data_IF_553255967795
#
_entry.id   IF_553255967795
#
_cell.length_a   1.000
_cell.length_b   1.000
_cell.length_c   1.000
_cell.angle_alpha   90.00
_cell.angle_beta   90.00
_cell.angle_gamma   90.00
#
_symmetry.space_group_name_H-M   'P 1'
#
loop_
_entity.id
_entity.type
_entity.pdbx_description
1 polymer ?
#
# COMPACT_ATOMS: atom_id res chain seq x y z
N UNK A 1 -8.79 11.32 -6.22
CA UNK A 1 -9.60 12.35 -7.00
C UNK A 1 -9.15 13.83 -6.99
N UNK A 2 -9.10 14.38 -5.98
CA UNK A 2 -8.94 15.95 -5.19
C UNK A 2 -7.30 15.79 -6.13
N UNK A 3 -6.16 15.09 -5.87
CA UNK A 3 -4.84 15.50 -6.44
C UNK A 3 -5.12 15.56 -8.19
N UNK A 4 -5.71 15.10 -8.68
CA UNK A 4 -5.75 15.41 -9.94
C UNK A 4 -6.17 16.15 -10.68
N UNK A 5 -7.90 16.58 -9.67
CA UNK A 5 -8.42 18.00 -10.46
C UNK A 5 -7.36 18.91 -9.94
N UNK A 6 -6.52 18.92 -8.65
CA UNK A 6 -5.18 20.41 -8.42
C UNK A 6 -4.61 20.38 -9.75
N UNK A 7 -4.33 18.95 -10.29
CA UNK A 7 -3.21 18.97 -11.20
C UNK A 7 -3.43 19.73 -12.61
N UNK A 8 -4.64 19.45 -12.89
CA UNK A 8 -5.42 19.76 -13.90
C UNK A 8 -5.73 21.16 -14.23
N UNK A 9 -6.03 21.77 -12.90
CA UNK A 9 -6.44 22.95 -12.38
C UNK A 9 -5.17 24.18 -11.97
N UNK A 10 -4.67 23.73 -12.10
CA UNK A 10 -2.83 24.10 -11.69
C UNK A 10 -3.10 24.97 -10.23
N UNK A 11 -4.09 23.93 -9.49
CA UNK A 11 -4.30 23.96 -7.55
C UNK A 11 -2.84 23.49 -7.39
N UNK A 12 -1.77 24.22 -6.64
CA UNK A 12 -0.59 23.73 -5.30
C UNK A 12 -1.57 23.53 -4.14
N UNK A 13 -2.24 21.88 -4.04
CA UNK A 13 -2.91 21.43 -2.64
C UNK A 13 -1.76 20.75 -1.97
N UNK A 14 -0.69 20.43 -2.04
CA UNK A 14 0.04 20.63 -0.90
C UNK A 14 1.44 21.15 -0.78
N UNK A 15 1.97 20.61 0.45
CA UNK A 15 3.54 21.25 0.47
C UNK A 15 4.09 20.51 1.36
N UNK A 16 5.70 20.97 1.80
CA UNK A 16 6.75 20.14 2.16
C UNK A 16 7.04 19.14 1.43
N UNK A 17 7.33 19.22 0.08
CA UNK A 17 7.74 18.50 -0.82
C UNK A 17 6.41 17.39 -1.57
N UNK A 18 5.44 17.16 -0.91
CA UNK A 18 4.28 16.98 -1.39
C UNK A 18 3.60 16.01 -0.60
N UNK A 19 4.84 16.05 1.10
CA UNK A 19 3.80 15.11 1.94
C UNK A 19 3.02 15.40 2.89
N UNK A 20 2.44 17.48 2.67
CA UNK A 20 1.41 17.95 3.82
C UNK A 20 0.66 18.19 2.91
N UNK A 21 -0.80 18.05 3.02
CA UNK A 21 -1.66 18.41 2.48
C UNK A 21 -2.36 19.70 2.66
N UNK A 22 -2.13 20.80 2.15
CA UNK A 22 -2.64 22.17 2.59
C UNK A 22 -4.00 22.80 2.82
N UNK A 23 -4.34 23.74 3.36
CA UNK A 23 -5.70 24.27 3.23
C UNK A 23 -6.62 24.32 1.80
N UNK A 24 -5.73 24.75 0.61
CA UNK A 24 -6.35 24.38 -1.20
C UNK A 24 -7.00 22.82 -1.05
N UNK A 25 -6.28 21.66 -0.37
CA UNK A 25 -6.61 20.55 -0.70
C UNK A 25 -7.66 20.28 0.30
N UNK A 26 -8.18 20.98 1.75
CA UNK A 26 -9.00 20.71 2.20
C UNK A 26 -10.54 21.67 1.51
N UNK A 27 -10.23 22.67 0.65
CA UNK A 27 -10.99 23.49 -0.07
C UNK A 27 -11.73 22.44 -1.14
N UNK A 28 -10.98 22.18 -1.92
CA UNK A 28 -11.05 21.26 -2.99
C UNK A 28 -12.03 19.43 -2.67
N UNK A 29 -11.39 19.32 -1.17
CA UNK A 29 -12.13 18.16 -0.69
C UNK A 29 -13.41 18.48 -1.00
N UNK A 30 -13.78 19.12 0.17
CA UNK A 30 -14.97 20.01 0.57
C UNK A 30 -15.72 20.16 -0.37
N UNK A 31 -15.36 20.43 -1.14
CA UNK A 31 -16.08 20.97 -3.05
C UNK A 31 -16.57 19.29 -3.52
N UNK A 32 -15.97 18.58 -3.24
CA UNK A 32 -16.26 17.44 -3.98
C UNK A 32 -16.79 16.27 -3.00
N UNK A 33 -17.54 16.63 -1.79
CA UNK A 33 -18.67 15.44 -1.44
C UNK A 33 -17.61 15.41 -0.34
N UNK A 34 -16.54 15.91 0.59
CA UNK A 34 -16.05 15.55 1.95
C UNK A 34 -16.08 16.59 2.77
N UNK A 35 -15.68 16.07 4.09
CA UNK A 35 -15.94 16.74 5.45
C UNK A 35 -14.42 16.76 6.31
N UNK A 36 -14.65 17.48 7.05
CA UNK A 36 -13.41 17.30 8.02
C UNK A 36 -13.81 16.90 9.38
N UNK A 37 -13.75 16.25 10.54
CA UNK A 37 -14.62 16.71 12.03
C UNK A 37 -13.80 17.41 12.62
N UNK A 38 -12.62 18.07 12.34
CA UNK A 38 -11.95 18.66 12.93
C UNK A 38 -11.14 20.13 12.57
N UNK A 39 -11.18 21.39 13.05
CA UNK A 39 -10.78 22.73 11.81
C UNK A 39 -8.99 22.48 12.59
N UNK A 40 -8.69 21.98 12.59
CA UNK A 40 -7.00 22.35 13.14
C UNK A 40 -6.58 20.93 12.08
N UNK A 41 -5.65 20.94 11.00
CA UNK A 41 -4.97 20.33 10.03
C UNK A 41 -3.98 19.40 10.90
N UNK A 42 -3.59 18.06 10.98
CA UNK A 42 -2.91 16.87 11.08
C UNK A 42 -1.05 17.83 11.11
N UNK A 43 -0.94 17.60 12.27
CA UNK A 43 1.09 18.21 12.05
C UNK A 43 1.64 18.00 11.27
N UNK A 44 1.57 16.87 10.75
CA UNK A 44 2.40 15.30 10.46
C UNK A 44 1.52 16.29 8.24
N UNK A 45 0.53 15.16 8.32
CA UNK A 45 0.07 14.99 7.09
C UNK A 45 -0.82 16.09 6.75
N UNK A 46 -1.44 16.89 7.55
CA UNK A 46 -2.20 18.27 7.03
C UNK A 46 -3.94 18.10 6.83
N UNK A 47 -4.36 17.80 5.81
CA UNK A 47 -5.61 17.92 5.87
C UNK A 47 -5.88 16.09 5.39
N UNK A 48 -5.08 15.35 5.30
CA UNK A 48 -5.56 13.70 4.55
C UNK A 48 -7.22 12.97 5.73
N UNK A 49 -7.14 13.62 6.48
CA UNK A 49 -7.96 12.35 7.08
C UNK A 49 -9.84 13.08 6.64
N UNK A 50 -10.05 13.34 5.62
CA UNK A 50 -11.45 13.47 5.00
C UNK A 50 -12.42 12.63 5.29
N UNK A 51 -13.71 12.79 5.63
CA UNK A 51 -14.30 12.26 5.58
C UNK A 51 -15.53 12.48 4.82
N UNK A 52 -16.32 11.52 4.37
CA UNK A 52 -17.58 11.34 3.14
C UNK A 52 -18.63 11.75 3.56
N UNK A 53 -19.38 12.74 3.06
CA UNK A 53 -20.26 13.63 3.44
C UNK A 53 -22.17 12.44 3.49
N UNK A 54 -22.77 12.76 4.49
CA UNK A 54 -23.97 11.67 4.11
C UNK A 54 -24.85 11.97 2.80
N UNK A 55 -25.03 12.90 1.95
CA UNK A 55 -25.25 13.17 0.37
C UNK A 55 -24.69 12.76 -0.38
N UNK A 56 -23.25 12.67 -0.02
CA UNK A 56 -22.16 12.17 -0.99
C UNK A 56 -22.47 10.57 -1.18
N UNK A 57 -22.93 9.80 0.09
CA UNK A 57 -23.11 8.24 0.32
C UNK A 57 -24.48 8.28 -0.46
N UNK A 58 -25.56 8.85 -0.25
CA UNK A 58 -26.74 8.98 -1.26
C UNK A 58 -26.84 8.72 -2.58
N UNK A 59 -25.97 10.13 -2.98
CA UNK A 59 -25.19 9.60 -4.21
C UNK A 59 -25.00 8.31 -5.22
N UNK A 60 -23.72 8.09 -3.74
CA UNK A 60 -23.07 6.52 -4.37
C UNK A 60 -24.14 5.37 -4.13
N UNK A 61 -24.92 5.89 -3.51
CA UNK A 61 -26.16 4.82 -3.04
C UNK A 61 -26.83 4.70 -4.48
N UNK A 62 -27.15 5.41 -5.10
CA UNK A 62 -27.78 5.57 -6.47
C UNK A 62 -27.14 5.49 -7.60
N UNK A 63 -26.37 4.96 -7.65
CA UNK A 63 -25.99 4.83 -8.58
C UNK A 63 -25.73 3.14 -9.43
N UNK A 64 -26.37 2.38 -8.83
CA UNK A 64 -26.70 0.79 -9.11
C UNK A 64 -25.12 0.16 -9.34
N UNK A 65 -24.67 0.73 -8.53
CA UNK A 65 -23.00 -0.46 -8.04
C UNK A 65 -23.03 -1.65 -7.59
N UNK A 66 -22.29 -2.22 -8.61
CA UNK A 66 -22.41 -3.84 -7.89
C UNK A 66 -21.07 -3.68 -6.95
N UNK A 67 -21.49 -3.44 -5.16
CA UNK A 67 -20.76 -3.59 -4.12
C UNK A 67 -19.98 -4.40 -4.33
N UNK A 68 -19.88 -5.59 -4.89
CA UNK A 68 -18.66 -6.93 -4.83
C UNK A 68 -18.11 -6.61 -5.66
N UNK A 69 -18.08 -6.00 -7.06
CA UNK A 69 -16.70 -5.44 -7.57
C UNK A 69 -15.77 -4.55 -7.03
N UNK A 70 -16.51 -3.71 -5.80
CA UNK A 70 -15.23 -3.10 -4.99
C UNK A 70 -14.53 -3.45 -3.70
N UNK A 71 -14.90 -4.87 -3.70
CA UNK A 71 -14.26 -5.43 -2.72
C UNK A 71 -12.64 -5.60 -3.12
N UNK A 72 -11.78 -4.91 -2.74
CA UNK A 72 -10.48 -4.73 -2.77
C UNK A 72 -10.12 -6.01 -1.55
N UNK A 73 -9.93 -7.01 -1.85
CA UNK A 73 -9.14 -8.06 -1.36
C UNK A 73 -7.70 -7.72 -1.85
N UNK A 74 -6.62 -7.77 -0.75
CA UNK A 74 -5.43 -7.87 -0.86
C UNK A 74 -5.25 -9.39 -1.96
N UNK A 75 -5.08 -9.51 -3.31
CA UNK A 75 -4.67 -10.68 -3.82
C UNK A 75 -3.12 -11.33 -3.10
N UNK A 76 -3.18 -11.54 -1.95
CA UNK A 76 -2.37 -12.64 -1.56
C UNK A 76 -1.87 -13.52 -2.75
N UNK A 77 -0.87 -13.95 -2.62
CA UNK A 77 -0.12 -14.26 -4.07
C UNK A 77 -0.80 -16.08 -3.52
N UNK A 78 -1.64 -16.53 -4.40
CA UNK A 78 -2.32 -17.65 -3.97
C UNK A 78 -4.06 -17.23 -3.72
N UNK A 79 -5.00 -16.53 -3.26
CA UNK A 79 -5.86 -16.45 -3.14
C UNK A 79 -6.62 -15.60 -3.90
N UNK A 80 -7.20 -16.85 -5.27
CA UNK A 80 -8.47 -16.19 -5.99
C UNK A 80 -9.80 -17.32 -5.37
N UNK A 81 -10.57 -16.56 -4.73
CA UNK A 81 -12.20 -17.69 -4.34
C UNK A 81 -12.25 -18.39 -5.51
N UNK A 82 -11.86 -19.79 -5.51
CA UNK A 82 -12.54 -20.76 -6.68
C UNK A 82 -10.84 -21.32 -7.34
N UNK A 83 -9.86 -21.22 -6.35
CA UNK A 83 -8.15 -21.92 -7.09
C UNK A 83 -8.00 -22.56 -5.56
N UNK A 84 -8.11 -23.45 -5.38
CA UNK A 84 -7.19 -24.75 -4.64
C UNK A 84 -5.64 -24.06 -4.41
N UNK A 85 -5.37 -23.69 -3.00
CA UNK A 85 -4.68 -23.49 -2.11
C UNK A 85 -3.09 -24.48 -2.68
N UNK A 86 -2.16 -24.00 -3.16
CA UNK A 86 -0.88 -24.43 -2.69
C UNK A 86 -0.43 -23.32 -2.13
N UNK A 87 -0.20 -23.56 -0.78
CA UNK A 87 0.28 -23.16 0.54
C UNK A 87 1.55 -21.80 0.08
N UNK A 88 1.47 -20.46 -0.13
CA UNK A 88 2.36 -19.48 -0.33
C UNK A 88 1.68 -18.18 0.52
N UNK A 89 3.05 -18.17 1.62
CA UNK A 89 2.00 -16.83 2.49
C UNK A 89 2.59 -15.34 1.34
N UNK A 90 2.17 -14.35 1.71
CA UNK A 90 2.14 -13.30 0.83
C UNK A 90 2.52 -11.85 1.65
N UNK A 91 3.69 -11.13 1.97
CA UNK A 91 4.14 -10.18 2.05
C UNK A 91 4.02 -8.77 1.27
N UNK A 92 3.04 -8.01 1.54
CA UNK A 92 3.19 -6.87 0.91
C UNK A 92 4.44 -5.90 0.65
N UNK A 93 4.81 -5.65 -0.82
CA UNK A 93 5.23 -4.15 -0.72
C UNK A 93 5.07 -3.56 -1.72
N UNK A 94 4.31 -2.11 -1.78
CA UNK A 94 3.80 -1.44 -3.00
C UNK A 94 4.72 -1.17 -3.94
N UNK A 95 4.62 -0.79 -5.61
CA UNK A 95 4.71 -0.18 -6.29
C UNK A 95 4.22 0.13 -7.63
N UNK A 96 4.12 1.22 -8.59
CA UNK A 96 4.37 1.73 -9.55
C UNK A 96 4.84 1.17 -10.53
N UNK A 97 4.75 0.50 -11.87
CA UNK A 97 4.83 0.48 -12.98
C UNK A 97 6.13 2.05 -13.42
N UNK A 98 7.00 1.34 -14.26
CA UNK A 98 7.73 0.22 -14.89
C UNK A 98 9.24 0.60 -14.59
N UNK A 99 9.48 -0.60 -15.28
CA UNK A 99 10.71 -0.73 -16.05
C UNK A 99 11.37 -2.56 -15.88
N UNK A 100 10.67 -3.53 -17.08
CA UNK A 100 10.85 -4.66 -16.65
C UNK A 100 10.70 -5.75 -15.53
N UNK A 101 10.77 -6.94 -15.77
CA UNK A 101 11.46 -7.80 -14.48
C UNK A 101 12.80 -8.11 -14.28
N UNK A 102 12.84 -7.55 -13.03
CA UNK A 102 14.46 -7.38 -12.67
C UNK A 102 14.25 -8.75 -12.27
N UNK A 103 15.25 -9.83 -12.50
CA UNK A 103 15.49 -11.03 -11.80
C UNK A 103 15.76 -10.45 -10.29
N UNK A 104 15.15 -10.63 -9.14
CA UNK A 104 15.77 -10.44 -7.86
C UNK A 104 16.79 -11.08 -7.62
N UNK A 105 17.74 -10.71 -7.39
CA UNK A 105 18.73 -11.30 -6.59
C UNK A 105 18.57 -11.74 -4.70
N UNK A 106 17.18 -12.42 -4.81
CA UNK A 106 16.79 -13.06 -3.66
C UNK A 106 17.73 -13.84 -3.27
N UNK A 107 18.49 -14.43 -2.81
CA UNK A 107 19.35 -15.82 -2.53
C UNK A 107 18.83 -16.15 -0.82
N UNK A 108 17.86 -17.33 -1.54
CA UNK A 108 17.68 -18.32 -0.04
C UNK A 108 18.61 -18.85 1.03
N UNK A 109 18.57 -18.36 2.10
CA UNK A 109 19.12 -19.11 2.91
C UNK A 109 18.72 -19.69 4.01
N UNK A 110 18.69 -20.78 3.88
CA UNK A 110 18.78 -22.45 5.33
C UNK A 110 19.17 -22.79 6.12
N UNK A 111 18.77 -22.82 7.41
CA UNK A 111 19.82 -23.68 8.46
C UNK A 111 19.39 -24.58 8.57
N UNK A 112 20.40 -25.65 8.58
CA UNK A 112 20.41 -27.20 8.20
C UNK A 112 20.00 -28.01 9.53
N UNK A 113 20.23 -27.43 10.70
CA UNK A 113 19.56 -27.79 11.78
C UNK A 113 18.43 -27.20 12.24
N UNK A 114 17.71 -26.09 12.11
CA UNK A 114 16.35 -25.99 12.66
C UNK A 114 15.59 -25.67 11.35
N UNK A 115 15.84 -25.22 10.05
CA UNK A 115 14.90 -25.27 9.03
C UNK A 115 15.08 -23.60 9.14
N UNK A 116 15.33 -22.44 9.62
CA UNK A 116 15.09 -21.58 9.68
C UNK A 116 15.71 -20.71 8.02
N UNK A 117 14.78 -19.71 7.69
CA UNK A 117 15.26 -19.35 6.47
C UNK A 117 15.45 -18.01 6.54
N UNK A 118 16.77 -17.13 5.99
CA UNK A 118 16.36 -15.74 5.54
C UNK A 118 16.85 -15.83 4.04
N UNK A 119 16.67 -14.71 3.45
CA UNK A 119 16.50 -14.22 2.15
C UNK A 119 17.46 -12.62 2.66
N UNK A 120 18.54 -12.65 1.49
CA UNK A 120 19.31 -11.34 0.92
C UNK A 120 19.08 -11.31 -0.62
N UNK A 121 19.73 -9.51 -0.61
CA UNK A 121 19.92 -9.13 -2.13
C UNK A 121 21.42 -9.32 -1.89
N UNK A 122 22.40 -9.54 -0.92
CA UNK A 122 23.69 -9.67 -1.33
C UNK A 122 24.00 -11.23 -0.53
N UNK A 123 25.23 -11.62 -1.45
CA UNK A 123 25.96 -12.46 -1.18
C UNK A 123 26.89 -12.35 0.30
N UNK A 124 26.14 -12.99 1.90
CA UNK A 124 26.54 -12.62 3.18
C UNK A 124 26.60 -14.15 4.03
N UNK A 125 27.74 -13.58 4.55
CA UNK A 125 27.66 -15.16 5.68
C UNK A 125 27.18 -15.12 6.90
N UNK A 126 25.96 -15.97 6.64
CA UNK A 126 24.94 -15.85 7.62
C UNK A 126 25.33 -16.77 8.67
N UNK A 127 25.23 -16.55 9.99
CA UNK A 127 25.30 -17.75 11.36
C UNK A 127 24.00 -17.78 12.09
N UNK A 128 23.71 -19.36 12.38
CA UNK A 128 22.15 -19.23 13.62
C UNK A 128 22.83 -19.08 14.79
N UNK A 129 22.00 -17.46 15.55
CA UNK A 129 22.15 -17.96 16.69
C UNK A 129 21.58 -18.92 17.65
N UNK A 130 21.12 -19.48 17.43
CA UNK A 130 20.36 -20.64 18.08
C UNK A 130 21.38 -21.95 17.77
N UNK A 131 21.60 -22.10 16.62
CA UNK A 131 22.06 -23.39 16.51
C UNK A 131 23.73 -23.44 16.03
N UNK A 132 24.15 -22.18 16.11
CA UNK A 132 26.04 -21.41 15.88
C UNK A 132 26.03 -21.99 15.19
N UNK A 133 25.74 -22.84 13.80
CA UNK A 133 25.92 -23.24 12.00
C UNK A 133 25.68 -22.13 11.17
N UNK A 134 26.28 -21.93 10.23
CA UNK A 134 26.47 -21.48 9.17
C UNK A 134 25.59 -21.79 8.23
N UNK A 135 24.41 -20.71 7.61
CA UNK A 135 23.44 -20.78 6.66
C UNK A 135 23.74 -21.85 5.47
N UNK A 136 23.33 -22.18 4.63
CA UNK A 136 23.43 -22.66 3.43
C UNK A 136 22.77 -22.36 1.96
N UNK A 137 22.97 -21.60 1.03
CA UNK A 137 22.30 -21.32 0.03
C UNK A 137 21.62 -22.36 -0.66
N UNK A 138 20.33 -22.34 -0.93
CA UNK A 138 19.43 -22.78 -1.31
C UNK A 138 19.28 -22.46 -3.12
N UNK A 139 19.89 -23.43 -3.42
CA UNK A 139 19.48 -23.54 -4.73
C UNK A 139 17.95 -23.46 -5.48
#
# INVERSE_FOLDING_TARGET
>A
MVHLYCKVTGIKDTSRGGAYHNKKFKEESIRHGFYYPSDKPDPKIGWSYSKITDETKEVIDSLDLIPDVFKIARATFGYLPGMETSDQTAEDEDESEEEGPKRSHIIKWVCPTCENIVRSSKEVNIKCGDCDVTFVKSK
#
